data_IF_724565035749
#
_entry.id   IF_724565035749
#
_cell.length_a   1.000
_cell.length_b   1.000
_cell.length_c   1.000
_cell.angle_alpha   90.00
_cell.angle_beta   90.00
_cell.angle_gamma   90.00
#
_symmetry.space_group_name_H-M   'P 1'
#
loop_
_entity.id
_entity.type
_entity.pdbx_description
1 polymer ?
#
# COMPACT_ATOMS: atom_id res chain seq x y z
N UNK A 1 42.12 -13.93 38.99
CA UNK A 1 42.22 -12.29 38.35
C UNK A 1 41.97 -12.81 36.90
N UNK A 2 42.98 -13.72 36.10
CA UNK A 2 43.48 -14.49 34.84
C UNK A 2 41.91 -14.05 33.97
N UNK A 3 40.54 -15.42 34.68
CA UNK A 3 39.43 -15.82 34.27
C UNK A 3 38.86 -14.98 33.89
N UNK A 4 38.72 -13.70 34.85
CA UNK A 4 37.30 -12.64 34.63
C UNK A 4 38.22 -11.65 33.43
N UNK A 5 39.08 -11.29 33.42
CA UNK A 5 39.87 -11.20 32.19
C UNK A 5 39.67 -11.59 30.61
N UNK A 6 39.97 -13.25 31.07
CA UNK A 6 39.77 -14.00 29.94
C UNK A 6 37.83 -13.86 29.45
N UNK A 7 37.23 -13.99 30.66
CA UNK A 7 35.74 -13.81 30.31
C UNK A 7 35.44 -12.49 30.04
N UNK A 8 35.74 -11.09 30.25
CA UNK A 8 36.10 -9.86 29.80
C UNK A 8 36.07 -9.30 28.58
N UNK A 9 37.05 -10.45 27.96
CA UNK A 9 37.54 -9.91 26.60
C UNK A 9 36.19 -10.94 25.58
N UNK A 10 36.20 -12.09 26.17
CA UNK A 10 34.91 -13.06 25.19
C UNK A 10 33.83 -12.12 25.24
N UNK A 11 33.40 -11.24 26.23
CA UNK A 11 32.23 -10.59 26.28
C UNK A 11 32.31 -9.71 24.99
N UNK A 12 33.83 -8.64 25.21
CA UNK A 12 33.65 -7.92 24.39
C UNK A 12 33.64 -8.56 22.85
N UNK A 13 34.33 -9.37 22.54
CA UNK A 13 34.33 -9.99 21.37
C UNK A 13 32.87 -10.08 20.70
N UNK A 14 32.28 -11.07 21.34
CA UNK A 14 30.89 -11.22 20.55
C UNK A 14 30.29 -10.20 20.98
N UNK A 15 30.03 -8.73 21.65
CA UNK A 15 29.11 -7.61 21.62
C UNK A 15 29.81 -7.39 19.86
N UNK A 16 30.81 -7.08 19.93
CA UNK A 16 31.33 -6.41 18.75
C UNK A 16 31.10 -7.27 17.42
N UNK A 17 30.71 -8.95 17.39
CA UNK A 17 30.23 -9.45 16.36
C UNK A 17 28.63 -9.23 16.13
N UNK A 18 27.95 -9.37 16.86
CA UNK A 18 26.41 -8.69 17.08
C UNK A 18 26.36 -7.23 16.52
N UNK A 19 26.90 -6.17 17.08
CA UNK A 19 26.92 -4.94 15.86
C UNK A 19 27.51 -5.48 14.39
N UNK A 20 28.38 -5.94 14.42
CA UNK A 20 28.76 -5.79 12.76
C UNK A 20 27.50 -6.71 12.22
N UNK A 21 26.59 -7.67 12.48
CA UNK A 21 25.93 -8.60 12.19
C UNK A 21 24.29 -7.91 12.07
N UNK A 22 23.93 -6.89 12.93
CA UNK A 22 22.86 -5.95 13.46
C UNK A 22 23.65 -5.06 12.33
N UNK A 23 24.24 -4.23 11.60
CA UNK A 23 24.49 -3.13 10.97
C UNK A 23 24.77 -4.25 8.79
N UNK A 24 25.15 -4.73 9.23
CA UNK A 24 24.70 -5.76 7.60
C UNK A 24 23.31 -6.25 7.30
N UNK A 25 22.24 -5.99 8.43
CA UNK A 25 21.14 -6.36 8.33
C UNK A 25 20.50 -4.92 7.75
N UNK A 26 21.04 -3.94 8.24
CA UNK A 26 20.23 -2.58 7.61
C UNK A 26 20.48 -2.07 6.74
N UNK A 27 21.73 -2.38 5.95
CA UNK A 27 22.14 -2.24 4.07
C UNK A 27 21.30 -2.76 3.67
N UNK A 28 20.80 -4.44 3.70
CA UNK A 28 20.26 -4.95 2.76
C UNK A 28 18.69 -4.17 2.54
N UNK A 29 17.96 -3.85 3.71
CA UNK A 29 16.73 -3.02 3.88
C UNK A 29 16.51 -2.13 2.99
N UNK A 30 17.86 -1.02 2.88
CA UNK A 30 18.04 0.20 2.42
C UNK A 30 18.11 0.19 0.68
N UNK A 31 18.70 -1.13 0.32
CA UNK A 31 18.65 -1.04 -0.99
C UNK A 31 17.38 -1.66 -1.90
N UNK A 32 16.47 -2.31 -1.00
CA UNK A 32 14.51 -2.29 -1.77
C UNK A 32 14.19 -1.47 -1.15
N UNK A 33 14.22 -0.46 -0.76
CA UNK A 33 13.53 0.87 -0.31
C UNK A 33 13.92 1.97 -1.50
N UNK A 34 12.87 2.33 -2.69
CA UNK A 34 13.24 3.75 -3.78
C UNK A 34 13.68 4.77 -3.12
N UNK A 35 14.12 5.38 -3.36
CA UNK A 35 14.85 6.34 -2.04
C UNK A 35 13.34 7.81 -2.23
N UNK A 36 12.48 7.50 -3.25
CA UNK A 36 11.69 8.35 -3.09
C UNK A 36 10.19 8.13 -3.06
N UNK A 37 10.21 6.53 -2.66
CA UNK A 37 8.68 6.00 -2.41
C UNK A 37 7.47 6.63 -2.05
N UNK A 38 7.89 7.46 -1.09
CA UNK A 38 6.76 8.20 -0.64
C UNK A 38 6.09 9.84 -1.28
N UNK A 39 7.17 9.84 -2.00
CA UNK A 39 7.19 11.10 -3.12
C UNK A 39 6.75 10.90 -4.31
N UNK A 40 6.66 9.36 -4.71
CA UNK A 40 5.33 8.60 -5.45
C UNK A 40 3.89 9.08 -5.52
N UNK A 41 3.41 9.19 -6.49
CA UNK A 41 1.83 9.74 -6.35
C UNK A 41 1.22 8.64 -7.85
N UNK A 42 0.68 7.77 -7.09
CA UNK A 42 -0.38 6.80 -7.85
C UNK A 42 -1.76 7.33 -8.09
N UNK A 43 -2.00 7.10 -9.19
CA UNK A 43 -3.20 7.31 -9.35
C UNK A 43 -4.28 6.43 -9.60
N UNK A 44 -5.94 6.25 -9.09
CA UNK A 44 -6.75 5.28 -9.50
C UNK A 44 -7.98 6.41 -10.40
N UNK A 45 -8.24 5.51 -11.33
CA UNK A 45 -9.50 5.61 -12.03
C UNK A 45 -10.63 4.62 -11.73
N UNK A 46 -11.92 5.19 -11.39
CA UNK A 46 -12.74 3.94 -11.09
C UNK A 46 -13.94 4.57 -11.86
N UNK A 47 -14.11 4.04 -13.12
CA UNK A 47 -15.36 3.79 -14.01
C UNK A 47 -16.46 3.43 -13.96
N UNK A 48 -17.67 3.38 -14.57
CA UNK A 48 -19.18 3.22 -13.44
C UNK A 48 -19.87 2.47 -15.48
N UNK A 49 -19.40 1.18 -15.23
CA UNK A 49 -19.46 0.29 -16.96
C UNK A 49 -21.28 -0.78 -15.88
N UNK A 50 -21.87 -0.43 -15.21
CA UNK A 50 -22.82 -1.05 -15.14
C UNK A 50 -24.02 -1.46 -16.09
N UNK A 51 -24.09 -2.47 -16.41
CA UNK A 51 -25.05 -2.26 -17.76
C UNK A 51 -25.93 -2.30 -17.62
N UNK A 52 -27.32 -1.95 -16.48
CA UNK A 52 -28.28 -1.49 -16.39
C UNK A 52 -28.43 -0.12 -16.46
N UNK A 53 -27.75 0.44 -16.14
CA UNK A 53 -27.46 2.41 -16.44
C UNK A 53 -27.55 2.76 -14.73
N UNK A 54 -27.60 1.55 -13.77
CA UNK A 54 -27.47 2.19 -12.47
C UNK A 54 -26.02 3.36 -12.21
N UNK A 55 -26.94 3.78 -10.94
CA UNK A 55 -25.52 5.01 -10.54
C UNK A 55 -24.31 4.22 -9.62
N UNK A 56 -23.01 4.15 -9.73
CA UNK A 56 -22.50 3.45 -9.08
C UNK A 56 -22.16 4.56 -7.39
N UNK A 57 -22.67 3.71 -6.18
CA UNK A 57 -21.91 4.57 -5.21
C UNK A 57 -21.10 4.10 -4.31
N UNK A 58 -20.01 4.57 -3.94
CA UNK A 58 -19.13 4.29 -3.62
C UNK A 58 -18.71 5.21 -2.13
N UNK A 59 -17.81 4.50 -1.14
CA UNK A 59 -17.12 5.20 -0.36
C UNK A 59 -15.95 4.64 0.21
N UNK A 60 -14.51 5.18 0.04
CA UNK A 60 -13.57 4.92 -0.59
C UNK A 60 -12.47 5.25 0.98
N UNK A 61 -11.74 4.66 1.49
CA UNK A 61 -10.70 4.56 2.43
C UNK A 61 -9.44 3.93 2.34
N UNK A 62 -8.50 4.82 2.82
CA UNK A 62 -7.39 3.92 3.16
C UNK A 62 -7.26 4.20 4.73
N UNK A 63 -6.06 3.81 5.33
CA UNK A 63 -5.80 3.65 6.85
C UNK A 63 -5.41 5.26 7.02
N UNK A 64 -5.30 6.20 5.95
CA UNK A 64 -4.45 7.56 6.65
C UNK A 64 -5.50 8.60 5.97
N UNK A 65 -6.38 8.34 4.77
CA UNK A 65 -6.83 9.14 4.00
C UNK A 65 -8.41 8.48 3.84
N UNK A 66 -9.46 9.45 4.33
CA UNK A 66 -10.91 9.50 3.78
C UNK A 66 -11.11 10.48 2.86
N UNK A 67 -11.68 8.93 1.61
CA UNK A 67 -11.78 10.16 0.07
C UNK A 67 -12.97 10.33 -0.17
N UNK A 68 -13.76 9.65 0.99
CA UNK A 68 -15.67 10.18 1.16
C UNK A 68 -16.29 9.67 0.12
N UNK A 69 -17.10 9.63 0.17
CA UNK A 69 -18.68 9.22 -0.64
C UNK A 69 -18.40 9.79 -1.92
N UNK A 70 -18.68 9.17 -2.89
CA UNK A 70 -18.60 9.37 -4.21
C UNK A 70 -20.24 8.67 -5.24
N UNK A 71 -20.54 9.17 -5.60
CA UNK A 71 -21.41 8.96 -6.46
C UNK A 71 -21.11 9.08 -8.32
N UNK A 72 -21.17 8.01 -8.86
CA UNK A 72 -20.38 7.90 -10.63
C UNK A 72 -21.40 7.50 -11.41
N UNK A 73 -22.34 8.32 -11.74
CA UNK A 73 -23.20 8.47 -13.08
C UNK A 73 -22.92 7.33 -13.97
N UNK A 74 -23.60 6.73 -14.72
CA UNK A 74 -23.31 5.89 -16.19
C UNK A 74 -22.44 6.30 -16.72
N UNK A 75 -21.21 5.65 -17.21
CA UNK A 75 -20.25 5.59 -18.11
C UNK A 75 -19.29 6.89 -18.20
N UNK A 76 -19.11 7.40 -16.42
CA UNK A 76 -18.52 8.47 -15.62
C UNK A 76 -17.34 7.85 -15.07
N UNK A 77 -16.51 8.32 -14.78
CA UNK A 77 -15.18 8.26 -14.31
C UNK A 77 -15.18 8.89 -13.10
N UNK A 78 -14.61 8.35 -12.13
CA UNK A 78 -13.95 9.13 -10.98
C UNK A 78 -12.56 9.03 -10.53
N UNK A 79 -11.59 9.53 -10.22
CA UNK A 79 -10.29 9.75 -10.01
C UNK A 79 -9.58 10.22 -8.76
N UNK A 80 -8.65 9.51 -8.19
CA UNK A 80 -7.94 10.13 -7.01
C UNK A 80 -6.42 9.66 -7.24
N UNK A 81 -5.48 10.50 -6.88
CA UNK A 81 -4.20 10.11 -6.33
C UNK A 81 -3.71 10.37 -4.63
N UNK A 82 -2.96 9.80 -4.71
CA UNK A 82 -2.05 9.00 -3.53
C UNK A 82 -0.74 9.13 -3.40
N UNK A 83 -0.22 8.73 -2.06
CA UNK A 83 0.95 9.07 -1.93
C UNK A 83 1.11 7.06 -0.92
N UNK A 84 2.26 6.48 -1.75
CA UNK A 84 2.65 5.52 -0.61
C UNK A 84 3.20 5.45 0.27
N UNK A 85 3.51 4.93 1.56
CA UNK A 85 3.99 4.97 2.49
C UNK A 85 5.51 4.45 2.57
N UNK A 86 6.15 4.61 3.08
CA UNK A 86 7.40 3.93 2.91
C UNK A 86 8.19 2.28 3.14
N UNK A 87 7.10 1.60 3.66
CA UNK A 87 7.02 0.21 3.89
C UNK A 87 6.32 -0.39 2.59
N UNK A 88 5.87 0.12 1.41
CA UNK A 88 5.26 -1.04 0.59
C UNK A 88 4.04 -1.24 1.26
N UNK A 89 3.25 -0.56 1.76
CA UNK A 89 2.12 -1.31 2.38
C UNK A 89 0.65 -1.00 2.36
N UNK A 90 0.91 -0.25 0.91
CA UNK A 90 -0.54 0.75 1.26
C UNK A 90 -1.47 0.15 0.62
N UNK A 91 -2.61 0.26 0.95
CA UNK A 91 -3.80 -0.64 0.85
C UNK A 91 -5.10 0.43 0.76
N UNK A 92 -5.84 0.72 -0.14
CA UNK A 92 -6.84 1.41 -0.69
C UNK A 92 -8.38 0.36 -0.58
N UNK A 93 -9.42 0.69 -0.28
CA UNK A 93 -10.35 0.09 -0.32
C UNK A 93 -11.25 1.11 -0.54
N UNK A 94 -12.76 0.39 -1.18
CA UNK A 94 -13.91 1.27 -1.04
C UNK A 94 -14.98 0.60 -0.55
N UNK A 95 -16.24 1.09 0.04
CA UNK A 95 -17.56 0.03 0.55
C UNK A 95 -18.48 0.58 -0.70
N UNK A 96 -19.26 -0.53 -1.00
CA UNK A 96 -19.93 -0.10 -2.13
C UNK A 96 -21.25 -0.59 -1.71
N UNK A 97 -22.48 0.68 -1.09
CA UNK A 97 -23.59 0.33 -1.09
C UNK A 97 -24.75 -0.08 -2.10
N UNK A 98 -25.56 -1.37 -2.23
CA UNK A 98 -26.46 -1.71 -3.05
C UNK A 98 -28.05 -1.68 -2.84
N UNK A 99 -29.06 -1.61 -3.67
CA UNK A 99 -30.06 -1.51 -3.26
C UNK A 99 -30.41 -2.93 -3.02
N UNK A 100 -31.51 -3.79 -2.35
CA UNK A 100 -32.01 -2.84 -1.03
C UNK A 100 -31.19 -3.51 0.30
N UNK A 101 -30.13 -2.61 1.03
CA UNK A 101 -29.39 -2.49 1.86
C UNK A 101 -27.90 -4.26 1.92
N UNK A 102 -27.47 -4.14 0.43
CA UNK A 102 -26.48 -4.87 0.43
C UNK A 102 -25.73 -4.21 -0.03
N UNK A 103 -24.36 -4.49 1.12
CA UNK A 103 -22.90 -3.91 0.73
C UNK A 103 -21.52 -4.96 0.58
N UNK A 104 -20.35 -4.55 -0.04
CA UNK A 104 -19.01 -5.42 -0.36
C UNK A 104 -18.17 -4.03 -0.25
N UNK A 105 -17.17 -4.89 0.20
CA UNK A 105 -15.69 -3.92 0.22
C UNK A 105 -14.98 -4.57 -0.72
N UNK A 106 -14.28 -3.65 -1.80
CA UNK A 106 -13.32 -4.42 -2.91
C UNK A 106 -11.91 -3.39 -2.46
N UNK A 107 -11.08 -4.48 -2.43
CA UNK A 107 -9.89 -3.84 -2.80
C UNK A 107 -9.30 -3.06 -4.08
N UNK A 108 -9.10 -1.63 -4.29
CA UNK A 108 -9.26 -0.75 -5.14
C UNK A 108 -7.59 -0.70 -5.52
N UNK A 109 -7.13 -0.56 -4.63
CA UNK A 109 -5.27 -0.54 -4.22
C UNK A 109 -4.64 -1.62 -3.68
N UNK A 110 -3.72 -2.11 -4.08
CA UNK A 110 -3.00 -3.10 -2.66
C UNK A 110 -1.71 -2.86 -3.58
N UNK A 111 -0.80 -2.79 -2.50
CA UNK A 111 0.91 -2.44 -3.01
C UNK A 111 1.61 -3.72 -3.20
N UNK A 112 0.86 -4.85 -2.77
CA UNK A 112 1.39 -6.18 -2.73
C UNK A 112 1.00 -6.53 -4.51
N UNK A 113 0.27 -6.46 -4.71
CA UNK A 113 -0.52 -6.69 -6.41
C UNK A 113 -0.72 -5.41 -7.09
N UNK A 114 -0.67 -4.42 -6.93
CA UNK A 114 -0.57 -3.39 -8.00
C UNK A 114 0.21 -2.42 -7.87
N UNK A 115 1.14 -2.85 -6.64
CA UNK A 115 2.29 -1.79 -6.09
C UNK A 115 3.40 -1.52 -7.35
N UNK A 116 4.51 -0.61 -6.91
CA UNK A 116 5.57 -0.37 -7.68
C UNK A 116 6.84 -0.96 -7.34
N UNK A 117 6.86 -1.46 -8.38
CA UNK A 117 8.15 -2.73 -8.69
C UNK A 117 9.24 -1.41 -9.46
N UNK A 118 10.27 -1.19 -9.05
CA UNK A 118 10.95 -0.24 -9.55
C UNK A 118 11.08 1.06 -9.76
N UNK A 119 9.83 1.45 -9.09
CA UNK A 119 9.62 2.92 -8.75
C UNK A 119 8.91 4.20 -9.66
N UNK A 120 8.44 3.36 -10.34
CA UNK A 120 7.05 3.71 -11.72
C UNK A 120 5.49 3.71 -11.15
N UNK A 121 4.98 5.11 -10.72
CA UNK A 121 3.73 5.08 -9.90
C UNK A 121 2.27 4.35 -10.88
N UNK A 122 1.52 3.56 -9.78
CA UNK A 122 0.50 2.76 -10.65
C UNK A 122 -0.45 3.99 -11.11
N UNK A 123 -0.78 3.38 -12.32
CA UNK A 123 -1.59 4.18 -13.25
C UNK A 123 -2.88 2.80 -13.46
N UNK A 124 -3.69 2.97 -12.25
CA UNK A 124 -4.59 1.73 -12.00
C UNK A 124 -6.28 2.12 -12.00
N UNK A 125 -6.65 1.14 -13.44
CA UNK A 125 -7.69 1.34 -13.80
C UNK A 125 -8.98 0.44 -13.12
N UNK A 126 -10.02 0.77 -12.62
CA UNK A 126 -11.14 -0.53 -11.98
C UNK A 126 -12.26 0.36 -13.04
N UNK A 127 -12.89 -0.91 -13.18
CA UNK A 127 -14.44 -0.82 -13.89
C UNK A 127 -15.14 -1.64 -13.07
N UNK A 128 -16.23 -1.49 -12.93
CA UNK A 128 -17.95 -2.11 -12.23
C UNK A 128 -18.53 -3.20 -13.15
N UNK A 129 -17.75 -3.35 -14.28
CA UNK A 129 -18.21 -4.10 -14.94
C UNK A 129 -17.68 -5.86 -14.47
N UNK A 130 -16.42 -5.47 -14.37
CA UNK A 130 -15.16 -6.51 -14.05
C UNK A 130 -15.09 -6.91 -12.67
N UNK A 131 -16.09 -6.80 -11.58
CA UNK A 131 -16.10 -6.93 -10.57
C UNK A 131 -15.07 -6.46 -9.40
N UNK A 132 -14.55 -4.66 -10.27
CA UNK A 132 -13.16 -4.14 -9.31
C UNK A 132 -12.14 -4.79 -9.22
N UNK A 133 -11.69 -5.96 -9.78
CA UNK A 133 -10.24 -6.26 -9.95
C UNK A 133 -9.28 -5.38 -10.67
#
# INVERSE_FOLDING_TARGET
MANIQRIQVLVVIIISLLIQIALLQAETIASYVHPNISTLKSIVWITNRLGDGSILNLHCKSLDDNLGLKIIARNKSWSFTFRLNIWGTTVLYCHFPWPPGHSTDFYIYDDIRDGVHGGIPCHCFKSSSDGLR
#
